data_IF_162335715879
#
_entry.id   IF_162335715879
#
_cell.length_a   1.000
_cell.length_b   1.000
_cell.length_c   1.000
_cell.angle_alpha   90.00
_cell.angle_beta   90.00
_cell.angle_gamma   90.00
#
_symmetry.space_group_name_H-M   'P 1'
#
loop_
_entity.id
_entity.type
_entity.pdbx_description
1 polymer ?
#
# COMPACT_ATOMS: atom_id res chain seq x y z
N UNK A 1 -20.90 -15.85 -8.18
CA UNK A 1 -19.91 -15.85 -7.14
C UNK A 1 -19.93 -14.48 -7.12
N UNK A 2 -19.89 -13.53 -5.65
CA UNK A 2 -19.50 -12.83 -5.61
C UNK A 2 -17.68 -12.26 -6.06
N UNK A 3 -17.87 -11.49 -6.62
CA UNK A 3 -16.23 -10.81 -7.00
C UNK A 3 -15.56 -10.60 -5.71
N UNK A 4 -14.24 -11.24 -5.27
CA UNK A 4 -13.88 -11.72 -4.32
C UNK A 4 -12.65 -10.15 -3.71
N UNK A 5 -12.38 -9.27 -5.03
CA UNK A 5 -11.32 -8.12 -5.04
C UNK A 5 -12.78 -7.79 -5.72
N UNK A 6 -12.85 -6.32 -5.49
CA UNK A 6 -13.71 -5.08 -6.31
C UNK A 6 -12.55 -4.05 -6.58
N UNK A 7 -12.83 -4.00 -8.54
CA UNK A 7 -12.32 -2.96 -9.39
C UNK A 7 -12.91 -2.17 -9.64
N UNK A 8 -12.61 -0.82 -9.14
CA UNK A 8 -13.22 0.81 -9.39
C UNK A 8 -12.73 1.72 -9.97
N UNK A 9 -12.43 2.20 -11.07
CA UNK A 9 -11.90 2.94 -11.62
C UNK A 9 -12.37 4.73 -11.14
N UNK A 10 -12.05 5.74 -10.30
CA UNK A 10 -12.60 7.30 -10.16
C UNK A 10 -11.48 8.21 -10.54
N UNK A 11 -11.74 8.16 -11.92
CA UNK A 11 -10.63 9.42 -12.24
C UNK A 11 -9.57 8.66 -12.76
N UNK A 12 -8.16 9.59 -12.39
CA UNK A 12 -7.15 8.65 -12.14
C UNK A 12 -6.45 7.60 -10.92
N UNK A 13 -7.74 7.48 -9.96
CA UNK A 13 -7.70 6.41 -9.20
C UNK A 13 -7.99 5.13 -9.16
N UNK A 14 -7.25 4.07 -9.13
CA UNK A 14 -8.00 2.98 -8.79
C UNK A 14 -8.08 3.15 -7.12
N UNK A 15 -9.48 2.55 -7.37
CA UNK A 15 -9.93 1.84 -6.32
C UNK A 15 -10.55 0.41 -5.58
N UNK A 16 -9.77 -0.20 -4.86
CA UNK A 16 -9.18 -1.93 -5.12
C UNK A 16 -10.01 -2.16 -3.36
N UNK A 17 -11.45 -2.93 -3.79
CA UNK A 17 -11.52 -3.20 -2.30
C UNK A 17 -11.94 -5.14 -2.16
N UNK A 18 -11.28 -5.47 -0.69
CA UNK A 18 -11.20 -6.85 -0.53
C UNK A 18 -12.71 -6.82 0.07
N UNK A 19 -13.83 -8.17 -0.71
CA UNK A 19 -15.03 -7.81 -0.85
C UNK A 19 -15.07 -9.33 -0.23
N UNK A 20 -14.76 -9.90 1.25
CA UNK A 20 -15.28 -10.70 2.01
C UNK A 20 -15.41 -10.75 3.61
N UNK A 21 -16.32 -9.45 3.78
CA UNK A 21 -17.07 -9.14 4.63
C UNK A 21 -17.67 -10.06 5.56
N UNK A 22 -17.55 -10.40 7.10
CA UNK A 22 -17.01 -9.51 7.99
C UNK A 22 -15.29 -9.60 8.03
N UNK A 23 -14.51 -10.28 7.51
CA UNK A 23 -13.56 -11.08 8.18
C UNK A 23 -12.73 -10.48 6.59
N UNK A 24 -12.66 -10.05 5.58
CA UNK A 24 -11.99 -10.42 4.35
C UNK A 24 -10.55 -10.51 4.08
N UNK A 25 -11.02 -11.85 4.71
CA UNK A 25 -9.53 -12.69 4.02
C UNK A 25 -8.98 -12.80 2.78
N UNK A 26 -8.41 -12.57 3.10
CA UNK A 26 -6.91 -13.15 1.90
C UNK A 26 -7.11 -14.54 1.64
N UNK A 27 -7.92 -15.30 0.66
CA UNK A 27 -8.04 -15.92 -0.04
C UNK A 27 -7.32 -16.50 -1.28
N UNK A 28 -7.21 -17.74 -1.64
CA UNK A 28 -6.10 -17.84 -3.06
C UNK A 28 -6.67 -17.33 -4.34
N UNK A 29 -7.79 -17.40 -4.29
CA UNK A 29 -8.47 -16.61 -5.19
C UNK A 29 -8.43 -15.15 -5.13
N UNK A 30 -8.23 -14.42 -4.33
CA UNK A 30 -7.91 -13.06 -3.68
C UNK A 30 -6.65 -13.09 -4.42
N UNK A 31 -5.63 -13.61 -3.63
CA UNK A 31 -3.95 -13.21 -4.07
C UNK A 31 -4.09 -13.23 -5.59
N UNK A 32 -4.46 -13.88 -6.68
CA UNK A 32 -4.23 -14.53 -7.70
C UNK A 32 -5.07 -12.97 -8.39
N UNK A 33 -6.48 -12.76 -7.75
CA UNK A 33 -6.81 -11.91 -8.42
C UNK A 33 -6.00 -10.25 -8.35
N UNK A 34 -5.48 -10.26 -7.28
CA UNK A 34 -4.39 -8.68 -6.46
C UNK A 34 -3.41 -8.85 -7.54
N UNK A 35 -3.00 -10.00 -7.83
CA UNK A 35 -1.54 -9.98 -8.42
C UNK A 35 -1.80 -9.50 -10.05
N UNK A 36 -3.16 -10.37 -11.26
CA UNK A 36 -3.05 -9.48 -12.11
C UNK A 36 -3.87 -8.26 -12.34
N UNK A 37 -4.13 -7.29 -11.25
CA UNK A 37 -4.59 -6.20 -11.34
C UNK A 37 -3.73 -5.36 -10.80
N UNK A 38 -2.53 -5.86 -10.38
CA UNK A 38 -1.25 -5.20 -9.72
C UNK A 38 -0.43 -5.02 -11.01
N UNK A 39 -0.28 -6.13 -11.56
CA UNK A 39 0.31 -6.35 -13.16
C UNK A 39 -0.30 -5.37 -13.98
N UNK A 40 -1.57 -5.35 -13.87
CA UNK A 40 -2.72 -4.28 -14.90
C UNK A 40 -2.51 -2.90 -14.82
N UNK A 41 -2.22 -2.47 -13.22
CA UNK A 41 -2.24 -1.13 -13.19
C UNK A 41 -0.97 -0.86 -13.37
N UNK A 42 0.19 -1.71 -13.25
CA UNK A 42 1.61 -1.43 -13.48
C UNK A 42 2.14 -0.41 -14.99
N UNK A 43 1.02 -1.15 -15.45
CA UNK A 43 1.29 -0.21 -17.07
C UNK A 43 0.47 0.35 -17.68
N UNK A 44 -1.33 0.69 -16.73
CA UNK A 44 -2.51 1.32 -17.13
C UNK A 44 -1.58 2.72 -16.71
N UNK A 45 -1.41 3.40 -18.00
CA UNK A 45 -0.76 5.56 -17.79
C UNK A 45 -1.82 6.06 -17.77
N UNK A 46 -3.49 5.87 -17.55
CA UNK A 46 -4.77 5.97 -17.34
C UNK A 46 -4.83 6.53 -15.58
N UNK A 47 -4.36 5.43 -14.39
CA UNK A 47 -4.56 5.51 -13.26
C UNK A 47 -3.00 6.15 -12.55
N UNK A 48 -3.14 7.40 -11.91
CA UNK A 48 -1.93 7.85 -11.13
C UNK A 48 -1.91 7.82 -9.76
N UNK A 49 -2.60 7.20 -8.98
CA UNK A 49 -3.03 6.43 -7.77
C UNK A 49 -3.85 5.25 -7.50
N UNK A 50 -3.63 4.59 -6.38
CA UNK A 50 -4.15 3.66 -5.92
C UNK A 50 -4.80 3.42 -4.21
N UNK A 51 -6.05 3.14 -3.96
CA UNK A 51 -6.51 3.13 -3.04
C UNK A 51 -7.15 1.71 -2.96
N UNK A 52 -6.41 1.09 -1.33
CA UNK A 52 -6.66 -0.38 -1.36
C UNK A 52 -7.44 -0.32 -0.23
N UNK A 53 -8.84 -0.85 0.18
CA UNK A 53 -9.56 -0.86 1.11
C UNK A 53 -10.27 -1.82 1.27
N UNK A 54 -11.16 -2.42 2.34
CA UNK A 54 -12.13 -3.29 2.65
C UNK A 54 -13.67 -3.01 2.60
N UNK A 55 -14.23 -3.83 1.98
CA UNK A 55 -15.73 -4.13 2.53
C UNK A 55 -16.41 -4.27 3.80
N UNK A 56 -17.85 -3.36 4.33
CA UNK A 56 -18.02 -3.33 5.33
C UNK A 56 -17.13 -2.55 6.51
N UNK A 57 -17.81 -2.78 7.32
CA UNK A 57 -17.37 -1.70 8.75
C UNK A 57 -16.43 -2.33 10.14
N UNK A 58 -16.38 -4.03 9.62
CA UNK A 58 -16.00 -4.47 10.72
C UNK A 58 -14.30 -5.10 10.83
N UNK A 59 -13.83 -5.64 9.66
CA UNK A 59 -12.20 -5.15 9.75
C UNK A 59 -11.97 -4.57 8.39
N UNK A 60 -10.77 -4.19 7.96
CA UNK A 60 -9.84 -4.63 6.87
C UNK A 60 -9.40 -5.59 6.27
N UNK A 61 -8.50 -6.42 7.63
CA UNK A 61 -8.60 -7.94 7.33
C UNK A 61 -7.79 -8.63 8.36
N UNK A 62 -8.68 -10.23 8.45
CA UNK A 62 -8.22 -11.05 9.46
C UNK A 62 -6.38 -11.54 8.81
N UNK A 63 -6.14 -11.63 7.38
CA UNK A 63 -5.05 -12.12 7.19
C UNK A 63 -5.43 -13.68 6.20
N UNK A 64 -4.46 -14.60 6.23
CA UNK A 64 -4.64 -14.89 5.42
C UNK A 64 -5.51 -16.17 5.92
N UNK A 65 -6.06 -16.92 4.69
CA UNK A 65 -7.71 -17.82 4.83
C UNK A 65 -6.49 -19.00 5.21
N UNK A 66 -5.90 -19.67 6.57
CA UNK A 66 -5.25 -20.55 6.88
C UNK A 66 -6.10 -22.32 6.40
N UNK A 67 -7.35 -21.57 6.35
CA UNK A 67 -7.74 -23.55 5.95
C UNK A 67 -7.74 -23.40 4.58
N UNK A 68 -7.29 -22.41 3.31
CA UNK A 68 -7.23 -23.15 1.84
C UNK A 68 -5.64 -23.64 2.14
N UNK A 69 -4.79 -23.17 3.07
CA UNK A 69 -3.37 -23.68 3.16
C UNK A 69 -2.78 -24.63 2.51
N UNK A 70 -3.62 -26.09 2.70
CA UNK A 70 -2.80 -27.38 1.89
C UNK A 70 -3.07 -26.96 0.34
N UNK A 71 -4.58 -26.41 0.42
CA UNK A 71 -4.97 -26.36 -1.50
C UNK A 71 -4.16 -25.58 -2.16
N UNK A 72 -3.91 -24.50 -1.30
CA UNK A 72 -2.65 -23.44 -1.67
C UNK A 72 -1.23 -24.32 -2.29
N UNK A 73 -1.02 -25.10 -1.10
CA UNK A 73 0.56 -25.73 -1.46
C UNK A 73 0.47 -26.29 -2.50
N UNK A 74 -0.64 -27.06 -2.87
CA UNK A 74 -0.72 -27.84 -3.93
C UNK A 74 -0.93 -27.47 -5.09
N UNK A 75 -2.28 -26.38 -5.26
CA UNK A 75 -2.30 -25.64 -6.16
C UNK A 75 -0.62 -24.51 -7.00
N UNK A 76 -0.18 -24.13 -6.01
CA UNK A 76 1.66 -23.59 -6.51
C UNK A 76 2.37 -24.62 -6.72
N UNK A 77 2.74 -26.07 -5.81
CA UNK A 77 3.66 -26.57 -6.13
C UNK A 77 4.20 -27.15 -4.86
N UNK A 78 4.00 -25.73 -4.32
CA UNK A 78 5.20 -25.96 -2.87
C UNK A 78 4.51 -24.64 -1.68
N UNK A 79 5.24 -24.99 -0.74
CA UNK A 79 4.88 -23.79 0.07
C UNK A 79 5.69 -22.46 0.34
N UNK A 80 6.96 -22.43 -0.58
CA UNK A 80 7.68 -21.46 -0.97
C UNK A 80 6.81 -21.07 -2.19
N UNK A 81 6.73 -21.42 -3.36
CA UNK A 81 6.19 -21.03 -4.31
C UNK A 81 4.90 -20.02 -3.92
N UNK A 82 3.59 -21.12 -2.91
CA UNK A 82 2.97 -20.08 -2.53
C UNK A 82 2.89 -18.73 -1.91
N UNK A 83 4.09 -18.80 -1.14
CA UNK A 83 4.74 -17.43 -0.06
C UNK A 83 5.26 -16.45 -1.62
N UNK A 84 5.94 -17.10 -2.06
CA UNK A 84 6.74 -15.95 -3.51
C UNK A 84 6.12 -15.35 -3.94
N UNK A 85 4.37 -16.26 -4.23
CA UNK A 85 3.38 -15.13 -4.88
C UNK A 85 3.64 -14.10 -4.12
N UNK A 86 3.13 -14.03 -2.77
CA UNK A 86 2.29 -13.23 -1.92
C UNK A 86 3.63 -12.27 -1.52
N UNK A 87 5.05 -11.89 -1.31
CA UNK A 87 6.23 -11.36 -1.81
C UNK A 87 5.99 -10.85 -2.77
N UNK A 88 6.48 -11.26 -3.86
CA UNK A 88 6.41 -10.49 -5.37
C UNK A 88 5.24 -9.48 -5.53
N UNK A 89 4.03 -10.22 -5.20
CA UNK A 89 2.94 -8.69 -5.34
C UNK A 89 3.05 -8.17 -4.39
N UNK A 90 3.77 -8.03 -3.08
CA UNK A 90 3.79 -6.89 -1.93
C UNK A 90 4.97 -6.31 -2.76
N UNK A 91 6.02 -6.61 -3.33
CA UNK A 91 7.07 -6.00 -3.98
C UNK A 91 6.96 -5.15 -5.13
N UNK A 92 6.20 -5.29 -5.68
CA UNK A 92 5.23 -5.13 -6.97
C UNK A 92 4.56 -4.16 -6.15
N UNK A 93 3.84 -4.07 -5.53
CA UNK A 93 3.40 -2.68 -5.00
C UNK A 93 4.11 -1.40 -3.98
N UNK A 94 5.36 -2.04 -3.77
CA UNK A 94 5.96 -1.26 -3.06
C UNK A 94 7.30 -0.60 -4.30
N UNK A 95 7.23 -1.32 -5.54
CA UNK A 95 8.24 -0.49 -6.62
C UNK A 95 7.18 0.01 -7.31
N UNK A 96 6.30 0.02 -7.28
CA UNK A 96 5.21 0.61 -8.20
C UNK A 96 5.65 2.03 -8.31
N UNK A 97 5.82 2.45 -9.34
CA UNK A 97 5.72 4.34 -9.87
C UNK A 97 4.60 5.29 -9.55
N UNK A 98 4.02 4.21 -9.10
CA UNK A 98 2.24 5.34 -8.51
C UNK A 98 1.97 5.19 -6.92
N UNK A 99 1.92 6.15 -5.85
CA UNK A 99 1.47 6.28 -5.06
C UNK A 99 0.09 4.65 -4.73
N UNK A 100 0.31 4.59 -3.26
CA UNK A 100 -0.87 3.55 -2.93
C UNK A 100 -0.90 3.86 -1.43
N UNK A 101 -2.09 4.40 -1.56
CA UNK A 101 -2.99 4.57 0.03
C UNK A 101 -3.31 3.36 0.28
N UNK A 102 -3.51 2.74 1.88
CA UNK A 102 -4.09 1.29 1.99
C UNK A 102 -5.05 2.31 3.56
N UNK A 103 -6.14 1.76 3.86
CA UNK A 103 -7.03 2.14 4.61
C UNK A 103 -6.87 1.07 6.03
N UNK A 104 -6.62 1.14 7.17
CA UNK A 104 -6.49 0.68 8.36
C UNK A 104 -7.72 0.21 9.35
N UNK A 105 -8.44 -0.29 9.58
CA UNK A 105 -9.69 -0.37 10.35
C UNK A 105 -10.25 -2.06 11.11
N UNK A 106 -10.62 -1.81 12.12
CA UNK A 106 -10.74 -3.13 12.98
C UNK A 106 -9.58 -4.32 12.72
N UNK A 107 -9.92 -5.30 12.52
CA UNK A 107 -8.76 -6.22 12.43
C UNK A 107 -7.57 -6.34 10.86
N UNK A 108 -6.67 -5.81 11.59
CA UNK A 108 -5.45 -5.39 10.25
C UNK A 108 -4.25 -6.40 10.89
N UNK A 109 -4.30 -7.41 10.36
CA UNK A 109 -3.51 -8.54 10.78
C UNK A 109 -3.02 -9.84 9.95
N UNK A 110 -1.93 -9.97 10.61
CA UNK A 110 -0.82 -10.71 9.37
C UNK A 110 -0.93 -10.68 8.05
N UNK A 111 -1.23 -10.97 7.12
CA UNK A 111 -1.07 -10.58 5.53
C UNK A 111 -2.04 -9.48 5.54
N UNK A 112 -3.09 -9.08 6.57
CA UNK A 112 -3.73 -8.13 6.60
C UNK A 112 -3.02 -6.73 7.04
N UNK A 113 -1.82 -6.85 7.34
CA UNK A 113 -0.86 -5.86 7.59
C UNK A 113 -0.12 -5.95 6.94
N UNK A 114 0.68 -7.27 6.28
CA UNK A 114 1.69 -7.32 5.64
C UNK A 114 1.74 -6.63 3.99
N UNK A 115 0.25 -6.70 3.46
CA UNK A 115 0.14 -6.11 2.00
C UNK A 115 0.07 -4.17 2.50
N UNK A 116 -0.36 -3.62 3.44
CA UNK A 116 -0.28 -2.56 3.75
C UNK A 116 1.15 -1.77 3.87
N UNK A 117 1.87 -2.33 4.38
CA UNK A 117 3.17 -2.51 4.77
C UNK A 117 3.81 -2.03 2.93
N UNK A 118 3.69 -2.71 2.53
CA UNK A 118 3.85 -2.41 0.70
C UNK A 118 3.44 -1.11 0.52
N UNK A 119 2.14 -0.73 0.93
CA UNK A 119 1.41 0.24 0.03
C UNK A 119 2.43 1.85 1.10
N UNK A 120 2.63 2.69 0.04
CA UNK A 120 3.15 4.12 0.48
C UNK A 120 2.50 5.21 1.33
N UNK A 121 1.51 4.79 1.79
CA UNK A 121 0.78 5.79 2.35
C UNK A 121 -0.12 4.96 3.11
N UNK A 122 -0.52 5.10 4.88
CA UNK A 122 -1.46 4.42 5.48
C UNK A 122 -2.04 5.27 6.14
N UNK A 123 -3.75 4.84 6.07
CA UNK A 123 -4.51 6.12 7.18
C UNK A 123 -5.18 4.63 8.20
N UNK A 124 -5.60 5.45 9.30
CA UNK A 124 -6.06 4.38 10.28
C UNK A 124 -7.41 4.75 10.65
N UNK A 125 -8.40 3.97 11.38
CA UNK A 125 -9.21 4.42 12.28
C UNK A 125 -8.92 4.58 13.63
N UNK A 126 -9.67 5.97 13.69
CA UNK A 126 -9.43 6.76 15.20
C UNK A 126 -9.75 5.63 16.46
N UNK A 127 -10.94 4.94 16.23
CA UNK A 127 -11.56 3.91 17.00
C UNK A 127 -11.81 2.53 16.30
N UNK A 128 -11.57 1.44 17.12
CA UNK A 128 -11.71 -0.15 16.91
C UNK A 128 -10.51 -0.51 16.11
N UNK A 129 -9.29 0.03 15.62
CA UNK A 129 -8.52 -0.83 14.77
C UNK A 129 -7.77 -1.61 15.81
N UNK A 130 -7.30 -2.69 15.64
CA UNK A 130 -6.51 -3.42 15.81
C UNK A 130 -5.23 -3.96 15.05
N UNK A 131 -4.19 -3.44 14.81
CA UNK A 131 -2.92 -3.47 13.91
C UNK A 131 -1.70 -4.46 14.20
N UNK A 132 -1.24 -5.34 13.48
CA UNK A 132 -0.38 -6.49 14.31
C UNK A 132 0.16 -7.24 13.80
N UNK A 133 0.86 -8.32 13.90
CA UNK A 133 1.92 -9.50 13.07
C UNK A 133 1.96 -10.63 14.55
N UNK A 134 0.01 -11.21 14.62
CA UNK A 134 0.39 -12.01 15.72
C UNK A 134 0.05 -13.18 15.37
N UNK A 135 1.50 -13.63 14.61
CA UNK A 135 1.40 -14.92 13.99
C UNK A 135 2.25 -16.00 15.15
N UNK A 136 2.82 -15.04 16.04
CA UNK A 136 3.48 -16.42 16.68
C UNK A 136 2.34 -16.91 18.30
N UNK A 137 1.14 -16.48 17.95
CA UNK A 137 -0.06 -16.80 18.86
C UNK A 137 -0.41 -18.08 18.10
N UNK A 138 0.01 -18.45 16.72
CA UNK A 138 -0.55 -19.89 16.24
C UNK A 138 1.31 -20.69 15.67
N UNK A 139 2.35 -20.34 16.56
CA UNK A 139 3.33 -21.08 16.71
C UNK A 139 4.17 -20.66 15.01
N UNK A 140 3.56 -19.87 14.29
CA UNK A 140 4.38 -19.28 13.13
C UNK A 140 4.91 -18.17 13.39
N UNK A 141 5.61 -17.70 11.70
CA UNK A 141 6.01 -16.25 11.81
C UNK A 141 5.51 -15.57 11.00
N UNK A 142 5.58 -14.41 10.52
CA UNK A 142 5.18 -13.98 9.33
C UNK A 142 5.85 -14.04 7.91
N UNK A 143 5.35 -14.43 6.77
CA UNK A 143 5.70 -14.71 5.95
C UNK A 143 5.91 -14.31 4.38
N UNK A 144 5.40 -12.99 4.51
CA UNK A 144 5.18 -12.06 3.42
C UNK A 144 5.72 -10.96 3.62
N UNK A 145 7.02 -11.22 4.38
CA UNK A 145 8.04 -10.18 4.76
C UNK A 145 7.54 -8.73 5.48
N UNK A 146 6.84 -8.70 6.21
CA UNK A 146 5.92 -8.05 7.39
C UNK A 146 6.92 -8.16 8.35
N UNK A 147 7.60 -8.71 8.92
CA UNK A 147 8.66 -8.32 9.66
C UNK A 147 9.55 -7.40 9.33
N UNK A 148 10.61 -7.70 7.93
CA UNK A 148 10.99 -6.56 7.89
C UNK A 148 10.61 -5.36 7.76
N UNK A 149 9.71 -5.52 6.87
CA UNK A 149 8.98 -3.89 6.12
C UNK A 149 8.44 -3.12 7.42
N UNK A 150 7.86 -4.36 8.90
CA UNK A 150 7.23 -3.52 10.04
C UNK A 150 8.68 -2.78 10.72
N UNK A 151 9.19 -3.49 10.75
CA UNK A 151 10.91 -3.05 11.60
C UNK A 151 11.51 -1.33 10.56
N UNK A 152 11.86 -2.03 9.37
CA UNK A 152 12.02 -0.71 8.61
C UNK A 152 10.70 0.30 8.62
N UNK A 153 9.56 0.52 8.99
CA UNK A 153 8.75 1.02 9.12
C UNK A 153 8.70 2.19 10.65
N UNK A 154 8.76 0.74 11.40
CA UNK A 154 8.57 1.65 13.04
C UNK A 154 10.06 1.84 13.35
N UNK A 155 11.11 1.47 13.08
CA UNK A 155 12.25 0.98 14.03
C UNK A 155 12.50 -0.39 14.39
N UNK A 156 13.13 -1.20 15.08
CA UNK A 156 13.33 -2.48 15.68
C UNK A 156 12.69 -2.71 16.85
N UNK A 157 12.68 -1.37 17.56
CA UNK A 157 12.20 -1.53 19.30
C UNK A 157 10.70 -1.46 19.03
N UNK A 158 10.07 -0.49 18.28
CA UNK A 158 8.38 -0.92 18.03
C UNK A 158 8.17 -2.11 17.41
N UNK A 159 8.85 -2.91 16.30
CA UNK A 159 8.80 -4.03 15.69
C UNK A 159 8.93 -5.23 16.61
N UNK A 160 9.89 -5.10 17.38
CA UNK A 160 10.09 -6.37 18.49
C UNK A 160 8.94 -6.66 19.62
N UNK A 161 8.45 -5.26 19.95
CA UNK A 161 7.32 -5.49 21.04
C UNK A 161 6.04 -5.92 20.36
N UNK A 162 5.65 -5.45 19.12
CA UNK A 162 4.58 -6.08 18.08
C UNK A 162 4.75 -7.33 17.76
N UNK A 163 5.85 -7.48 17.33
CA UNK A 163 5.96 -9.23 16.98
C UNK A 163 6.18 -10.11 17.98
N UNK A 164 7.05 -10.27 18.54
CA UNK A 164 7.43 -11.25 19.61
C UNK A 164 6.61 -11.34 20.78
N UNK A 165 5.31 -10.20 20.87
CA UNK A 165 4.72 -9.84 22.17
C UNK A 165 3.24 -10.32 21.42
N UNK A 166 3.24 -10.29 20.12
CA UNK A 166 1.79 -10.48 19.09
C UNK A 166 0.60 -9.25 19.41
N UNK A 167 1.31 -8.27 19.59
CA UNK A 167 0.87 -7.52 20.16
C UNK A 167 -0.03 -6.29 19.40
N UNK A 168 -1.28 -6.00 19.11
CA UNK A 168 -2.01 -5.92 18.19
C UNK A 168 -2.53 -3.86 19.12
N UNK A 169 -1.86 -3.09 18.27
CA UNK A 169 -2.03 -1.58 18.49
C UNK A 169 -3.00 -0.97 17.61
N UNK A 170 -3.64 0.54 18.72
CA UNK A 170 -4.78 1.12 18.01
C UNK A 170 -4.05 1.89 16.90
N UNK A 171 -5.30 2.41 15.64
CA UNK A 171 -5.05 3.63 14.93
C UNK A 171 -3.80 4.99 15.48
N UNK A 172 -4.45 5.11 16.93
CA UNK A 172 -3.88 6.40 17.23
C UNK A 172 -2.04 5.81 17.62
N UNK A 173 -2.01 4.88 18.48
CA UNK A 173 -0.54 4.23 18.15
C UNK A 173 0.22 3.96 17.31
N UNK A 174 -0.58 3.63 16.14
CA UNK A 174 0.29 3.48 15.08
C UNK A 174 0.80 4.56 14.34
N UNK A 175 -0.18 5.91 14.37
CA UNK A 175 -0.20 7.26 14.15
C UNK A 175 1.55 7.35 14.91
N UNK A 176 1.45 7.04 16.49
CA UNK A 176 2.43 7.61 17.61
C UNK A 176 3.58 7.29 17.15
N UNK A 177 3.87 5.92 16.82
CA UNK A 177 5.17 5.28 15.67
C UNK A 177 5.57 5.21 14.64
N UNK A 178 4.83 5.96 13.90
CA UNK A 178 4.94 6.32 12.27
C UNK A 178 4.66 5.24 11.32
N UNK A 179 3.55 4.28 11.84
CA UNK A 179 2.71 3.45 10.79
C UNK A 179 2.38 3.70 9.87
N UNK A 180 1.49 4.61 10.49
CA UNK A 180 0.46 5.25 9.67
C UNK A 180 0.46 6.93 9.55
N UNK A 181 0.02 7.45 8.52
CA UNK A 181 0.53 8.75 8.30
C UNK A 181 -0.95 9.18 8.83
N UNK A 182 -2.09 9.25 8.76
CA UNK A 182 -3.35 9.72 8.88
C UNK A 182 -4.02 8.85 10.20
N UNK A 183 -5.31 9.83 11.37
CA UNK A 183 -5.92 8.67 11.97
C UNK A 183 -7.23 9.55 11.25
N UNK A 184 -8.45 8.73 10.80
CA UNK A 184 -10.03 9.71 10.71
C UNK A 184 -10.75 8.68 11.69
N UNK A 185 -11.73 9.37 11.69
CA UNK A 185 -13.15 8.60 12.06
C UNK A 185 -13.32 7.44 11.20
N UNK A 186 -14.02 6.30 11.49
CA UNK A 186 -14.12 4.96 10.56
C UNK A 186 -15.10 5.49 9.56
N UNK A 187 -15.90 6.03 9.66
CA UNK A 187 -16.77 6.61 8.50
C UNK A 187 -16.16 7.53 7.67
N UNK A 188 -15.02 7.82 8.25
CA UNK A 188 -14.40 9.26 7.13
C UNK A 188 -13.58 8.82 6.24
N UNK A 189 -12.67 7.52 6.81
CA UNK A 189 -11.22 6.92 6.35
C UNK A 189 -11.56 6.04 4.97
N UNK A 190 -12.47 6.18 4.40
CA UNK A 190 -12.27 5.77 2.75
C UNK A 190 -12.60 7.06 2.40
N UNK A 191 -13.23 8.09 2.62
CA UNK A 191 -13.17 9.13 1.75
C UNK A 191 -11.52 10.02 2.03
N UNK A 192 -11.43 10.05 3.25
CA UNK A 192 -10.10 10.27 3.36
C UNK A 192 -8.95 9.89 2.51
N UNK A 193 -9.04 8.66 2.38
CA UNK A 193 -7.65 8.03 1.35
C UNK A 193 -8.35 7.87 -0.10
N UNK A 194 -9.78 8.42 -0.52
CA UNK A 194 -9.83 9.10 -1.69
C UNK A 194 -9.27 10.51 -1.64
N UNK A 195 -9.47 11.14 -0.93
CA UNK A 195 -8.91 12.66 -0.81
C UNK A 195 -7.72 12.61 -1.11
N UNK A 196 -6.74 11.55 -0.23
CA UNK A 196 -5.51 12.35 -0.37
C UNK A 196 -4.44 10.94 -1.57
N UNK A 197 -5.06 10.23 -2.15
CA UNK A 197 -5.37 9.62 -3.52
C UNK A 197 -5.39 10.48 -4.60
N UNK A 198 -6.81 11.45 -4.61
CA UNK A 198 -7.03 12.00 -5.47
C UNK A 198 -5.85 13.19 -5.75
N UNK A 199 -5.19 13.61 -4.80
CA UNK A 199 -4.08 14.85 -4.51
C UNK A 199 -2.87 14.43 -4.96
N UNK A 200 -2.63 13.08 -4.81
CA UNK A 200 -1.77 12.67 -5.01
C UNK A 200 -1.68 12.27 -6.99
N UNK A 201 -2.78 11.66 -7.18
CA UNK A 201 -3.23 11.49 -8.35
C UNK A 201 -3.12 12.97 -9.48
N UNK A 202 -3.31 14.20 -8.70
CA UNK A 202 -3.41 15.65 -9.39
C UNK A 202 -1.62 15.93 -9.34
N UNK A 203 -1.20 15.48 -9.02
CA UNK A 203 0.75 15.59 -9.11
C UNK A 203 0.88 15.42 -10.48
N UNK A 204 1.87 16.47 -11.09
CA UNK A 204 2.61 15.74 -12.52
C UNK A 204 3.28 14.57 -12.21
N UNK A 205 2.14 13.54 -13.10
CA UNK A 205 3.28 12.09 -13.25
C UNK A 205 4.47 11.59 -13.37
N UNK A 206 4.65 12.49 -14.31
CA UNK A 206 6.53 12.13 -14.48
C UNK A 206 7.18 12.50 -13.27
N UNK A 207 6.81 13.42 -12.68
CA UNK A 207 7.60 14.36 -11.48
C UNK A 207 7.46 13.02 -10.30
N UNK A 208 6.39 12.53 -10.17
CA UNK A 208 5.89 11.67 -8.94
C UNK A 208 6.56 10.44 -9.21
N UNK A 209 6.32 9.74 -10.49
CA UNK A 209 7.36 8.69 -10.29
C UNK A 209 8.55 8.79 -10.41
N UNK A 210 9.38 9.57 -10.79
CA UNK A 210 10.76 10.04 -10.84
C UNK A 210 11.02 10.01 -8.96
N UNK A 211 10.21 10.61 -8.58
CA UNK A 211 10.49 11.06 -6.91
C UNK A 211 10.33 9.88 -6.17
N UNK A 212 9.29 8.53 -7.25
CA UNK A 212 8.98 7.38 -6.04
C UNK A 212 10.62 6.68 -6.54
N UNK A 213 10.93 6.56 -7.27
CA UNK A 213 12.29 6.16 -7.88
C UNK A 213 13.17 6.16 -6.81
N UNK A 214 13.15 7.63 -6.76
CA UNK A 214 14.68 7.91 -5.10
C UNK A 214 14.09 7.79 -4.10
N UNK A 215 12.97 8.26 -3.56
CA UNK A 215 12.35 7.74 -2.47
C UNK A 215 12.05 6.03 -1.34
N UNK A 216 11.46 5.65 -2.49
CA UNK A 216 11.15 4.06 -2.48
C UNK A 216 12.48 3.28 -2.20
N UNK A 217 12.56 2.46 -1.12
CA UNK A 217 13.73 2.04 -0.53
C UNK A 217 15.08 2.80 -0.45
N UNK A 218 15.13 3.80 0.09
CA UNK A 218 16.06 4.73 -0.21
C UNK A 218 16.84 4.46 1.21
N UNK A 219 16.51 4.19 2.27
CA UNK A 219 17.45 3.77 3.23
C UNK A 219 17.78 2.64 3.24
N UNK A 220 18.03 1.70 2.39
CA UNK A 220 18.83 0.21 1.37
C UNK A 220 19.91 0.83 0.07
N UNK A 221 20.09 2.63 0.21
CA UNK A 221 21.00 2.91 -0.76
C UNK A 221 21.73 3.71 0.09
N UNK A 222 23.30 4.27 -1.37
CA UNK A 222 24.14 5.19 -0.60
C UNK A 222 23.41 6.43 -1.10
N UNK A 223 23.67 7.58 0.15
CA UNK A 223 23.40 9.05 -0.39
C UNK A 223 23.50 9.22 -1.32
N UNK A 224 24.86 9.04 -2.52
CA UNK A 224 25.65 8.86 -3.59
C UNK A 224 24.46 8.87 -4.37
N UNK A 225 24.43 7.71 -4.33
CA UNK A 225 23.20 7.08 -5.56
C UNK A 225 22.08 7.82 -5.64
N UNK A 226 21.31 8.03 -4.81
CA UNK A 226 19.99 8.72 -4.49
C UNK A 226 20.36 10.15 -5.26
N UNK A 227 21.36 10.78 -4.79
CA UNK A 227 21.70 12.09 -5.57
C UNK A 227 21.68 11.70 -7.23
N UNK A 228 22.53 10.67 -7.53
CA UNK A 228 22.58 10.30 -8.68
C UNK A 228 21.02 10.03 -9.73
N UNK A 229 20.71 9.60 -8.99
CA UNK A 229 18.94 9.37 -9.15
C UNK A 229 18.21 10.45 -9.11
N UNK A 230 18.29 11.56 -7.93
CA UNK A 230 17.87 12.70 -8.49
C UNK A 230 17.97 13.82 -9.20
N UNK A 231 19.15 13.63 -10.04
CA UNK A 231 20.09 14.22 -10.69
C UNK A 231 19.18 13.71 -12.43
N UNK A 232 19.14 12.62 -12.12
CA UNK A 232 18.84 12.02 -13.29
C UNK A 232 17.19 12.83 -13.75
N UNK A 233 16.26 12.50 -12.80
CA UNK A 233 15.03 13.02 -12.30
C UNK A 233 14.86 14.39 -12.86
N UNK A 234 16.00 15.32 -12.26
CA UNK A 234 15.49 16.34 -12.97
C UNK A 234 15.66 16.67 -14.51
N UNK A 235 17.02 16.03 -15.01
CA UNK A 235 16.80 15.81 -16.34
C UNK A 235 15.77 15.43 -16.78
N UNK A 236 15.15 14.28 -16.50
CA UNK A 236 13.72 13.74 -16.81
C UNK A 236 12.89 14.34 -16.93
N UNK A 237 12.53 15.27 -16.09
CA UNK A 237 11.79 16.65 -15.93
C UNK A 237 11.39 17.67 -16.73
N UNK A 238 12.92 17.93 -16.99
CA UNK A 238 13.45 19.09 -17.78
C UNK A 238 12.51 19.57 -18.56
N UNK A 239 11.79 20.76 -19.37
CA UNK A 239 11.10 20.64 -20.80
C UNK A 239 9.78 20.14 -20.38
N UNK A 240 9.27 19.09 -19.74
CA UNK A 240 7.93 18.37 -20.06
C UNK A 240 7.10 19.12 -20.33
N UNK A 241 5.75 19.19 -20.29
CA UNK A 241 4.39 19.96 -20.51
C UNK A 241 4.06 19.99 -18.87
N UNK A 242 4.33 19.26 -18.34
CA UNK A 242 4.18 19.68 -16.81
C UNK A 242 4.64 20.94 -16.07
N UNK A 243 6.64 20.10 -16.22
CA UNK A 243 7.19 21.56 -15.88
C UNK A 243 6.94 22.83 -16.20
N UNK A 244 6.78 22.78 -17.29
CA UNK A 244 6.61 24.60 -18.22
C UNK A 244 5.26 24.76 -17.20
N UNK A 245 3.98 24.18 -17.62
CA UNK A 245 2.59 24.29 -17.20
C UNK A 245 2.78 24.44 -15.32
N UNK A 246 3.80 24.37 -14.56
CA UNK A 246 4.23 24.35 -13.19
C UNK A 246 4.89 25.69 -12.68
N UNK A 247 5.65 25.71 -13.88
CA UNK A 247 6.50 27.33 -13.82
C UNK A 247 5.69 28.57 -14.36
N UNK A 248 5.27 28.23 -15.31
CA UNK A 248 3.96 29.06 -15.85
C UNK A 248 3.03 29.45 -15.41
N UNK A 249 2.22 28.78 -14.53
CA UNK A 249 1.37 28.51 -13.45
C UNK A 249 1.62 29.64 -12.19
N UNK A 250 3.65 29.36 -11.40
CA UNK A 250 3.62 29.75 -10.75
C UNK A 250 4.16 31.81 -11.10
N UNK A 251 4.41 31.97 -12.05
CA UNK A 251 4.46 33.72 -12.49
C UNK A 251 3.52 34.21 -12.84
N UNK A 252 2.21 33.27 -13.08
CA UNK A 252 1.10 33.88 -13.51
C UNK A 252 0.13 33.61 -11.85
N UNK A 253 0.26 33.53 -11.19
CA UNK A 253 -0.21 33.28 -9.77
C UNK A 253 -1.08 32.61 -9.71
N UNK A 254 -1.37 31.44 -10.69
CA UNK A 254 -2.62 31.05 -10.97
C UNK A 254 -2.23 29.14 -10.19
N UNK A 255 -3.38 28.21 -10.04
CA UNK A 255 -2.95 26.61 -9.55
C UNK A 255 -2.67 26.45 -11.12
N UNK A 256 -1.81 25.51 -11.24
CA UNK A 256 -1.14 24.46 -12.50
C UNK A 256 -2.60 23.77 -12.42
N UNK A 257 -2.60 23.07 -13.76
CA UNK A 257 -2.87 22.05 -14.28
C UNK A 257 -2.33 21.43 -15.10
N UNK A 258 -2.11 19.85 -14.48
CA UNK A 258 -0.98 18.85 -14.81
C UNK A 258 -1.77 17.95 -15.58
N UNK A 259 -1.16 16.91 -16.16
CA UNK A 259 -1.20 15.53 -16.95
C UNK A 259 -2.82 15.92 -17.97
N UNK A 260 -2.12 16.91 -18.45
CA UNK A 260 -2.65 17.26 -19.59
C UNK A 260 -2.30 16.88 -20.95
N UNK A 261 -2.68 15.92 -21.92
CA UNK A 261 -2.45 15.30 -23.07
C UNK A 261 -2.25 16.51 -24.21
#
# INVERSE_FOLDING_TARGET
>A
MSEILLYEKIDAVAVLTINDAPYNRMSLDFMDNLEKVVDELSIDSSIRSVVLTASGLDNFSVGMNLKQLPEGIERKGSREALFDQRLSVIEKIENMNKPWVATLFGYCLGGGLEIPLGCHFRLASSEGAQIGLPELDLGAVPAWGGSARLAKCVGEHHAMDMILRSKKISGKTAFEIGLVHEVWPLNELKEAALRLANELAAQPAHAVESMMRVLVNSSERSLKDLIEEERKAVKDNSGTKDSLEGMNAFLEKRKPIFNQD
#
